data_IF_626960662129
#
_entry.id   IF_626960662129
#
_cell.length_a   1.000
_cell.length_b   1.000
_cell.length_c   1.000
_cell.angle_alpha   90.00
_cell.angle_beta   90.00
_cell.angle_gamma   90.00
#
_symmetry.space_group_name_H-M   'P 1'
#
loop_
_entity.id
_entity.type
_entity.pdbx_description
1 polymer ?
#
# COMPACT_ATOMS: atom_id res chain seq x y z
N UNK A 1 14.14 -11.91 10.49
CA UNK A 1 13.05 -10.97 10.78
C UNK A 1 13.70 -9.36 10.55
N UNK A 2 12.56 -8.34 8.98
CA UNK A 2 12.52 -7.60 9.35
C UNK A 2 12.05 -6.13 10.02
N UNK A 3 12.82 -5.18 11.11
CA UNK A 3 12.26 -4.26 11.82
C UNK A 3 12.53 -2.80 11.21
N UNK A 4 11.28 -1.57 11.49
CA UNK A 4 11.55 -0.17 10.56
C UNK A 4 11.61 0.57 12.60
N UNK A 5 12.50 1.42 12.07
CA UNK A 5 13.00 2.45 13.63
C UNK A 5 11.79 3.74 13.45
N UNK A 6 10.99 3.70 14.42
CA UNK A 6 10.07 4.77 14.62
C UNK A 6 10.64 6.02 15.36
N UNK A 7 10.08 6.70 15.03
CA UNK A 7 10.48 8.27 15.59
C UNK A 7 11.09 8.68 16.96
N UNK A 8 10.24 7.61 17.85
CA UNK A 8 10.66 7.49 19.45
C UNK A 8 11.71 6.54 19.68
N UNK A 9 12.81 6.00 18.41
CA UNK A 9 13.64 4.87 18.73
C UNK A 9 13.25 3.49 18.82
N UNK A 10 12.14 3.25 18.87
CA UNK A 10 11.75 1.70 19.42
C UNK A 10 11.45 1.54 17.86
N UNK A 11 11.66 -0.06 18.04
CA UNK A 11 11.83 -1.22 16.80
C UNK A 11 10.58 -1.49 16.52
N UNK A 12 9.52 -1.23 15.46
CA UNK A 12 8.53 -2.02 14.65
C UNK A 12 8.99 -3.06 14.03
N UNK A 13 8.54 -4.09 14.05
CA UNK A 13 8.63 -5.42 13.37
C UNK A 13 7.62 -5.38 12.14
N UNK A 14 8.03 -5.30 10.71
CA UNK A 14 7.70 -4.84 9.42
C UNK A 14 7.21 -6.04 8.99
N UNK A 15 8.07 -7.35 8.99
CA UNK A 15 8.13 -8.30 8.31
C UNK A 15 9.10 -9.60 8.60
N UNK A 16 8.89 -10.30 8.21
CA UNK A 16 9.53 -11.89 8.23
C UNK A 16 9.63 -12.58 7.06
N UNK A 17 11.14 -12.88 6.28
CA UNK A 17 11.92 -13.73 5.51
C UNK A 17 12.67 -14.51 6.29
N UNK A 18 12.43 -15.59 5.77
CA UNK A 18 12.89 -17.32 6.20
C UNK A 18 13.47 -18.36 5.13
N UNK A 19 14.62 -18.25 4.88
CA UNK A 19 15.18 -19.39 4.19
C UNK A 19 15.11 -20.96 5.01
N UNK A 20 14.39 -21.35 4.76
CA UNK A 20 14.62 -22.89 5.87
C UNK A 20 15.50 -24.13 5.01
N UNK A 21 15.79 -23.63 3.38
CA UNK A 21 16.50 -24.59 3.01
C UNK A 21 15.38 -26.29 2.64
N UNK A 22 16.29 -27.43 2.92
CA UNK A 22 15.62 -28.56 2.77
C UNK A 22 15.26 -29.17 4.06
N UNK A 23 15.41 -28.41 5.31
CA UNK A 23 15.30 -29.12 6.75
C UNK A 23 14.12 -29.38 6.89
N UNK A 24 12.99 -28.73 6.31
CA UNK A 24 11.49 -29.15 7.03
C UNK A 24 10.99 -30.29 6.31
N UNK A 25 11.50 -30.23 4.77
CA UNK A 25 11.55 -31.23 3.69
C UNK A 25 11.86 -32.64 3.98
N UNK A 26 13.09 -32.58 4.50
CA UNK A 26 13.06 -33.89 5.51
C UNK A 26 12.54 -34.27 6.68
N UNK A 27 12.31 -33.39 7.59
CA UNK A 27 11.20 -33.79 8.98
C UNK A 27 10.25 -34.56 8.17
N UNK A 28 9.81 -34.08 7.50
CA UNK A 28 8.40 -34.51 6.89
C UNK A 28 8.49 -35.44 6.19
N UNK A 29 9.39 -35.42 4.69
CA UNK A 29 9.67 -36.45 4.04
C UNK A 29 8.91 -36.53 2.56
N UNK A 30 9.06 -34.95 2.93
CA UNK A 30 8.03 -34.10 1.44
C UNK A 30 9.24 -34.21 -0.13
N UNK A 31 9.52 -34.82 -0.89
CA UNK A 31 10.32 -34.92 -1.82
C UNK A 31 9.62 -35.13 -3.31
N UNK A 32 10.29 -34.63 -4.47
CA UNK A 32 10.09 -34.31 -5.69
C UNK A 32 10.50 -35.44 -6.11
N UNK A 33 10.14 -35.63 -7.70
CA UNK A 33 11.40 -36.06 -8.93
C UNK A 33 11.85 -35.17 -9.72
N UNK A 34 12.99 -34.95 -9.25
CA UNK A 34 13.76 -34.22 -10.29
C UNK A 34 13.70 -34.50 -11.53
N UNK A 35 14.66 -33.75 -12.27
CA UNK A 35 14.77 -33.71 -14.14
C UNK A 35 15.49 -34.97 -14.22
N UNK A 36 16.08 -35.40 -13.38
CA UNK A 36 17.60 -36.84 -13.73
C UNK A 36 16.45 -37.66 -12.92
N UNK A 37 15.17 -37.70 -12.43
CA UNK A 37 14.90 -38.85 -12.17
C UNK A 37 14.80 -39.54 -10.82
N UNK A 38 15.82 -38.58 -10.16
CA UNK A 38 16.22 -38.66 -8.43
C UNK A 38 15.06 -38.04 -7.52
N UNK A 39 14.94 -38.96 -6.55
CA UNK A 39 14.39 -38.09 -5.44
C UNK A 39 14.64 -37.18 -4.71
N UNK A 40 14.55 -35.96 -4.74
CA UNK A 40 14.85 -34.71 -4.04
C UNK A 40 14.07 -34.18 -2.91
N UNK A 41 14.73 -33.72 -2.05
CA UNK A 41 14.03 -32.82 -0.70
C UNK A 41 13.53 -30.86 -1.34
N UNK A 42 12.67 -30.44 -1.33
CA UNK A 42 12.18 -29.53 -1.65
C UNK A 42 12.83 -28.36 -0.49
N UNK A 43 13.13 -27.15 -1.24
CA UNK A 43 13.51 -26.12 -0.36
C UNK A 43 12.29 -25.16 -0.47
N UNK A 44 12.39 -24.56 0.89
CA UNK A 44 11.56 -23.91 1.18
C UNK A 44 11.56 -22.43 1.66
N UNK A 45 11.39 -21.85 1.23
CA UNK A 45 11.21 -20.40 1.88
C UNK A 45 9.79 -19.50 2.37
N UNK A 46 9.88 -18.70 3.11
CA UNK A 46 8.76 -18.09 3.98
C UNK A 46 8.87 -16.65 4.05
N UNK A 47 7.77 -16.23 3.70
CA UNK A 47 8.14 -14.25 4.07
C UNK A 47 6.38 -14.07 4.59
N UNK A 48 6.06 -13.27 5.65
CA UNK A 48 5.15 -12.42 5.48
C UNK A 48 5.12 -11.24 5.97
N UNK A 49 4.00 -10.40 5.93
CA UNK A 49 4.00 -8.94 6.90
C UNK A 49 1.96 -8.78 7.46
N UNK A 50 1.98 -8.03 8.24
CA UNK A 50 0.38 -7.93 8.62
C UNK A 50 0.40 -6.44 8.50
N UNK A 51 -1.41 -6.65 8.91
CA UNK A 51 -1.64 -5.07 8.90
C UNK A 51 -1.08 -4.46 9.96
N UNK A 52 -0.22 -4.20 10.86
CA UNK A 52 0.66 -3.79 11.59
C UNK A 52 1.70 -2.83 10.16
N UNK A 53 1.78 -2.84 9.17
CA UNK A 53 2.17 -1.97 8.04
C UNK A 53 1.41 -0.48 8.07
N UNK A 54 0.27 -0.97 8.41
CA UNK A 54 -0.76 0.29 7.89
C UNK A 54 -0.28 1.45 9.81
N UNK A 55 -0.38 1.12 10.62
CA UNK A 55 0.27 1.59 11.91
C UNK A 55 1.42 1.89 11.43
N UNK A 56 2.28 1.46 11.22
CA UNK A 56 3.65 1.81 10.74
C UNK A 56 3.51 2.92 9.73
N UNK A 57 2.71 3.02 8.91
CA UNK A 57 2.82 4.29 7.95
C UNK A 57 2.23 5.27 8.54
N UNK A 58 1.08 5.38 9.41
CA UNK A 58 0.50 6.57 10.25
C UNK A 58 1.66 6.89 11.28
N UNK A 59 2.47 5.67 12.05
CA UNK A 59 3.56 6.55 12.98
C UNK A 59 4.82 7.14 12.22
N UNK A 60 5.08 6.93 10.86
CA UNK A 60 6.06 7.41 10.28
C UNK A 60 5.52 8.67 9.43
N UNK A 61 4.53 8.38 9.15
CA UNK A 61 4.45 9.64 7.86
C UNK A 61 3.32 10.62 8.30
N UNK A 62 1.76 10.67 9.68
CA UNK A 62 1.23 11.44 10.53
C UNK A 62 2.17 12.41 10.75
N UNK A 63 0.87 13.27 11.49
CA UNK A 63 1.50 14.46 12.27
C UNK A 63 0.66 15.00 13.17
N UNK A 64 0.35 15.74 13.96
CA UNK A 64 -0.24 16.65 14.55
C UNK A 64 -1.86 16.65 14.56
N UNK A 65 -1.89 16.85 13.21
CA UNK A 65 -3.02 17.12 12.74
C UNK A 65 -4.26 15.61 12.05
N UNK A 66 -3.10 14.71 11.66
CA UNK A 66 -3.90 13.03 11.81
C UNK A 66 -2.95 12.81 10.89
N UNK A 67 -3.44 11.53 9.95
CA UNK A 67 -3.22 11.04 8.94
C UNK A 67 -2.57 11.54 7.78
N UNK A 68 -1.20 11.34 7.35
CA UNK A 68 -0.43 11.66 5.93
C UNK A 68 -0.20 10.87 5.26
N UNK A 69 -0.94 9.85 4.25
CA UNK A 69 -0.81 8.69 3.41
C UNK A 69 0.25 9.57 2.14
N UNK A 70 1.46 8.65 2.01
CA UNK A 70 2.44 9.15 1.20
C UNK A 70 1.52 8.72 -0.37
N UNK A 71 1.74 9.27 -1.49
CA UNK A 71 1.18 9.56 -2.98
C UNK A 71 1.03 8.13 -3.44
N UNK A 72 2.05 7.34 -3.08
CA UNK A 72 1.88 6.05 -4.04
C UNK A 72 1.06 4.80 -2.87
N UNK A 73 0.49 5.13 -1.66
CA UNK A 73 -0.44 4.54 -1.29
C UNK A 73 -1.59 5.02 -1.09
N UNK A 74 -1.64 6.17 -0.98
CA UNK A 74 -3.60 7.16 -1.08
C UNK A 74 -4.10 6.58 -1.88
N UNK A 75 -5.50 6.13 -1.58
CA UNK A 75 -6.23 5.51 -2.73
C UNK A 75 -6.75 6.99 -3.81
N UNK A 76 -6.92 7.93 -3.37
CA UNK A 76 -7.08 9.40 -3.75
C UNK A 76 -5.86 9.89 -3.71
N UNK A 77 -4.72 10.83 -4.80
CA UNK A 77 -3.82 11.54 -4.70
C UNK A 77 -3.97 12.39 -5.37
N UNK A 78 -5.44 12.79 -5.76
CA UNK A 78 -5.62 14.37 -5.97
C UNK A 78 -7.22 14.20 -5.73
N UNK A 79 -7.56 15.29 -5.28
CA UNK A 79 -9.25 15.72 -4.64
C UNK A 79 -9.46 16.92 -5.17
N UNK A 80 -10.21 17.17 -6.13
CA UNK A 80 -10.98 18.75 -6.90
C UNK A 80 -12.22 18.75 -6.21
N UNK A 81 -12.22 19.69 -5.89
CA UNK A 81 -13.03 20.55 -4.76
C UNK A 81 -13.58 21.87 -5.43
N UNK A 82 -14.61 21.60 -6.32
CA UNK A 82 -15.14 22.57 -7.44
C UNK A 82 -15.37 23.60 -6.41
N UNK A 83 -15.29 24.92 -6.06
CA UNK A 83 -15.51 26.01 -5.53
C UNK A 83 -16.55 26.92 -6.25
N UNK A 84 -17.95 26.91 -5.96
CA UNK A 84 -19.42 27.56 -6.70
C UNK A 84 -20.16 26.78 -7.93
N UNK A 85 -19.95 25.29 -7.51
CA UNK A 85 -20.00 24.33 -8.50
C UNK A 85 -21.48 24.66 -9.20
N UNK A 86 -22.36 25.35 -8.86
CA UNK A 86 -23.25 25.57 -9.59
C UNK A 86 -23.62 26.43 -10.57
N UNK A 87 -22.32 27.73 -10.24
CA UNK A 87 -22.01 28.66 -11.64
C UNK A 87 -21.67 27.90 -12.87
N UNK A 88 -22.00 28.14 -13.68
CA UNK A 88 -22.10 27.40 -15.04
C UNK A 88 -20.54 27.06 -15.74
N UNK A 89 -20.52 26.29 -15.78
CA UNK A 89 -18.60 25.68 -16.51
C UNK A 89 -18.24 24.75 -15.43
N UNK A 90 -18.40 25.63 -13.95
CA UNK A 90 -17.13 24.86 -13.12
C UNK A 90 -17.07 23.53 -13.17
N UNK A 91 -18.04 22.80 -13.07
CA UNK A 91 -18.38 21.23 -13.14
C UNK A 91 -17.54 20.91 -14.64
N UNK A 92 -18.12 21.00 -15.28
CA UNK A 92 -17.49 21.08 -16.67
C UNK A 92 -15.75 21.01 -16.74
N UNK A 93 -15.25 22.31 -16.10
CA UNK A 93 -14.25 22.22 -16.52
C UNK A 93 -13.22 21.61 -15.26
N UNK A 94 -14.01 21.00 -13.84
CA UNK A 94 -13.64 20.20 -13.08
C UNK A 94 -13.35 18.81 -13.81
N UNK A 95 -14.08 18.31 -14.36
CA UNK A 95 -14.43 16.88 -14.80
C UNK A 95 -13.47 17.06 -15.88
N UNK A 96 -12.67 18.06 -16.71
CA UNK A 96 -11.52 18.18 -17.50
C UNK A 96 -10.65 17.91 -17.00
N UNK A 97 -10.08 18.51 -16.12
CA UNK A 97 -9.49 18.24 -15.43
C UNK A 97 -9.17 17.12 -14.98
N UNK A 98 -9.93 16.84 -14.32
CA UNK A 98 -10.17 15.18 -13.53
C UNK A 98 -9.57 14.44 -14.84
N UNK A 99 -10.28 14.09 -16.02
CA UNK A 99 -9.82 13.56 -16.79
C UNK A 99 -8.31 13.49 -17.52
N UNK A 100 -7.53 14.32 -17.79
CA UNK A 100 -6.25 15.17 -17.57
C UNK A 100 -5.39 14.38 -16.72
N UNK A 101 -5.42 14.85 -15.50
CA UNK A 101 -5.18 13.85 -14.00
C UNK A 101 -4.92 12.72 -14.47
N UNK A 102 -6.25 12.01 -14.64
CA UNK A 102 -6.55 10.22 -14.89
C UNK A 102 -5.35 9.90 -16.28
N UNK A 103 -5.44 10.58 -17.19
CA UNK A 103 -4.80 9.84 -18.76
C UNK A 103 -3.57 10.65 -18.42
N UNK A 104 -2.94 11.11 -17.25
CA UNK A 104 -1.66 10.68 -16.29
C UNK A 104 -1.79 10.35 -15.46
N UNK A 105 -2.33 8.77 -15.64
CA UNK A 105 -2.39 8.01 -14.44
C UNK A 105 -2.11 7.62 -13.18
N UNK A 106 -2.73 9.32 -12.88
CA UNK A 106 -3.11 9.64 -11.25
C UNK A 106 -4.62 8.99 -10.51
N UNK A 107 -4.47 8.76 -9.63
CA UNK A 107 -5.96 8.42 -8.96
C UNK A 107 -6.47 9.98 -8.60
N UNK A 108 -7.30 10.07 -9.05
CA UNK A 108 -8.24 11.44 -8.74
C UNK A 108 -9.84 11.04 -8.46
N UNK A 109 -10.18 12.17 -7.79
CA UNK A 109 -11.61 12.34 -7.47
C UNK A 109 -12.09 13.57 -7.72
N UNK A 110 -13.58 14.23 -8.10
CA UNK A 110 -13.96 15.05 -7.64
C UNK A 110 -14.95 15.04 -6.69
N UNK A 111 -15.19 16.33 -5.71
CA UNK A 111 -16.06 16.47 -5.15
C UNK A 111 -17.20 17.04 -5.61
N UNK A 112 -17.91 16.51 -6.13
CA UNK A 112 -19.57 17.10 -6.88
C UNK A 112 -20.58 16.94 -5.78
N UNK A 113 -20.48 16.73 -4.68
CA UNK A 113 -21.37 16.84 -3.45
C UNK A 113 -21.61 18.42 -2.89
N UNK A 114 -23.10 18.15 -2.54
CA UNK A 114 -23.59 19.51 -2.45
C UNK A 114 -23.32 20.12 -0.91
N UNK A 115 -22.20 19.63 -0.50
CA UNK A 115 -21.52 20.22 0.76
C UNK A 115 -20.51 21.17 0.37
N UNK A 116 -20.62 22.28 1.09
CA UNK A 116 -19.54 23.54 1.28
C UNK A 116 -18.25 23.09 1.37
N UNK A 117 -17.28 23.57 0.69
CA UNK A 117 -15.61 23.05 0.58
C UNK A 117 -14.81 23.02 1.45
N UNK A 118 -15.39 23.90 2.78
CA UNK A 118 -15.26 24.03 4.29
C UNK A 118 -15.97 22.50 5.01
N UNK A 119 -16.53 21.91 4.70
CA UNK A 119 -17.16 20.89 5.50
C UNK A 119 -16.35 19.59 5.83
#
# INVERSE_FOLDING_TARGET
MQKLLMHDGKALQSGTSHNFGDGFAKAFGIQYTDKDNKLKYVHQTSWGTTTRLIGAVIMTHGDNSGLVLPPKVAPVQVDIIPIMQKKEGVLDKAYEVRDAIKAAGLRVKVDDSDKNPGW
#
